data_IF_529260042649
#
_entry.id   IF_529260042649
#
_cell.length_a   1.000
_cell.length_b   1.000
_cell.length_c   1.000
_cell.angle_alpha   90.00
_cell.angle_beta   90.00
_cell.angle_gamma   90.00
#
_symmetry.space_group_name_H-M   'P 1'
#
loop_
_entity.id
_entity.type
_entity.pdbx_description
1 polymer ?
#
# COMPACT_ATOMS: atom_id res chain seq x y z
N UNK A 1 -37.14 -59.26 16.68
CA UNK A 1 -36.05 -58.74 16.14
C UNK A 1 -35.23 -58.10 17.53
N UNK A 2 -34.06 -58.45 17.65
CA UNK A 2 -33.64 -59.03 19.02
C UNK A 2 -32.91 -57.53 19.48
N UNK A 3 -33.30 -57.44 20.33
CA UNK A 3 -31.92 -55.96 21.10
C UNK A 3 -31.04 -55.60 20.93
N UNK A 4 -30.39 -56.61 20.60
CA UNK A 4 -29.09 -56.48 19.87
C UNK A 4 -28.86 -55.82 18.20
N UNK A 5 -30.02 -56.38 17.74
CA UNK A 5 -30.04 -56.00 16.34
C UNK A 5 -30.22 -53.67 16.10
N UNK A 6 -31.17 -53.39 17.37
CA UNK A 6 -31.44 -52.01 17.33
C UNK A 6 -29.90 -51.79 17.91
N UNK A 7 -29.47 -52.05 18.87
CA UNK A 7 -28.27 -51.17 19.56
C UNK A 7 -26.92 -50.79 18.74
N UNK A 8 -26.72 -52.00 17.68
CA UNK A 8 -25.80 -52.10 16.57
C UNK A 8 -26.28 -51.26 15.62
N UNK A 9 -27.74 -51.24 15.85
CA UNK A 9 -28.21 -49.89 14.01
C UNK A 9 -27.98 -48.58 14.82
N UNK A 10 -28.35 -48.25 16.02
CA UNK A 10 -27.88 -47.40 16.42
C UNK A 10 -26.44 -46.83 16.64
N UNK A 11 -25.78 -47.70 16.87
CA UNK A 11 -23.94 -47.31 17.04
C UNK A 11 -23.79 -47.13 15.78
N UNK A 12 -24.31 -47.25 14.39
CA UNK A 12 -23.53 -47.69 13.09
C UNK A 12 -24.39 -46.00 12.98
N UNK A 13 -25.38 -45.75 13.23
CA UNK A 13 -26.19 -44.31 12.82
C UNK A 13 -25.61 -43.08 13.30
N UNK A 14 -25.25 -43.32 14.51
CA UNK A 14 -24.35 -42.59 15.77
C UNK A 14 -22.67 -41.87 14.69
N UNK A 15 -22.00 -43.24 14.45
CA UNK A 15 -21.08 -42.97 13.68
C UNK A 15 -21.03 -42.23 12.52
N UNK A 16 -22.14 -42.70 11.57
CA UNK A 16 -22.28 -42.14 10.46
C UNK A 16 -22.76 -40.36 10.32
N UNK A 17 -23.61 -39.62 11.78
CA UNK A 17 -23.59 -38.91 11.95
C UNK A 17 -22.32 -37.97 11.86
N UNK A 18 -21.66 -38.35 13.12
CA UNK A 18 -20.08 -38.06 13.56
C UNK A 18 -19.24 -38.12 12.65
N UNK A 19 -19.14 -38.82 11.43
CA UNK A 19 -18.29 -38.37 10.26
C UNK A 19 -18.94 -37.27 9.23
N UNK A 20 -20.43 -37.60 8.93
CA UNK A 20 -20.92 -35.98 8.30
C UNK A 20 -20.65 -34.75 8.92
N UNK A 21 -20.15 -35.03 10.41
CA UNK A 21 -20.25 -33.52 11.34
C UNK A 21 -19.14 -33.34 11.16
N UNK A 22 -17.82 -34.30 11.10
CA UNK A 22 -16.55 -33.80 10.87
C UNK A 22 -16.36 -33.34 9.35
N UNK A 23 -16.84 -34.03 8.54
CA UNK A 23 -16.50 -33.24 7.23
C UNK A 23 -16.93 -32.28 7.05
N UNK A 24 -18.75 -31.94 7.76
CA UNK A 24 -18.95 -30.39 7.34
C UNK A 24 -18.19 -29.44 7.98
N UNK A 25 -17.92 -29.45 9.17
CA UNK A 25 -16.55 -29.04 9.71
C UNK A 25 -15.69 -28.27 9.52
N UNK A 26 -14.68 -30.19 8.68
CA UNK A 26 -13.08 -29.37 7.64
C UNK A 26 -14.12 -28.69 6.63
N UNK A 27 -15.02 -29.03 6.16
CA UNK A 27 -15.20 -27.85 5.07
C UNK A 27 -15.56 -26.54 4.88
N UNK A 28 -16.37 -26.23 6.56
CA UNK A 28 -16.53 -25.01 6.19
C UNK A 28 -15.19 -24.14 7.11
N UNK A 29 -13.90 -24.93 7.72
CA UNK A 29 -13.14 -24.18 7.64
C UNK A 29 -12.03 -24.31 6.70
N UNK A 30 -12.15 -24.84 5.71
CA UNK A 30 -11.46 -25.05 4.36
C UNK A 30 -11.97 -23.06 3.45
N UNK A 31 -13.09 -23.48 3.44
CA UNK A 31 -14.40 -22.56 2.88
C UNK A 31 -13.50 -21.50 3.52
N UNK A 32 -14.10 -21.01 4.87
CA UNK A 32 -13.66 -19.78 5.56
C UNK A 32 -12.15 -19.52 5.49
N UNK A 33 -10.93 -20.45 5.23
CA UNK A 33 -9.71 -20.14 5.03
C UNK A 33 -9.25 -20.09 3.60
N UNK A 34 -9.87 -20.37 2.17
CA UNK A 34 -10.09 -20.11 1.17
C UNK A 34 -10.50 -18.46 1.17
N UNK A 35 -11.49 -17.75 1.44
CA UNK A 35 -12.39 -16.98 1.81
C UNK A 35 -11.30 -15.54 1.92
N UNK A 36 -10.52 -15.92 3.18
CA UNK A 36 -9.45 -15.04 3.69
C UNK A 36 -8.28 -15.06 2.85
N UNK A 37 -8.21 -16.09 2.41
CA UNK A 37 -6.82 -15.99 1.30
C UNK A 37 -7.08 -15.05 -0.21
N UNK A 38 -8.75 -15.38 -0.55
CA UNK A 38 -8.82 -14.25 -1.80
C UNK A 38 -9.22 -13.02 -1.66
N UNK A 39 -9.82 -12.25 -0.45
CA UNK A 39 -9.48 -11.46 0.08
C UNK A 39 -7.83 -10.76 0.43
N UNK A 40 -6.93 -11.51 0.41
CA UNK A 40 -5.63 -11.00 0.77
C UNK A 40 -4.71 -11.22 -1.15
N UNK A 41 -5.88 -11.52 -2.11
CA UNK A 41 -5.37 -10.98 -3.22
C UNK A 41 -5.86 -10.12 -3.93
N UNK A 42 -6.54 -9.38 -3.02
CA UNK A 42 -7.20 -7.80 -3.77
C UNK A 42 -6.20 -6.45 -3.71
N UNK A 43 -4.99 -6.85 -2.54
CA UNK A 43 -4.16 -5.72 -2.57
C UNK A 43 -2.94 -6.29 -3.18
N UNK A 44 -2.17 -5.01 -3.90
CA UNK A 44 -0.98 -5.04 -3.95
C UNK A 44 -0.47 -3.68 -4.21
N UNK A 45 1.21 -3.86 -3.96
CA UNK A 45 1.93 -3.08 -3.26
C UNK A 45 2.90 -2.84 -4.86
N UNK A 46 2.86 -1.91 -5.20
CA UNK A 46 3.31 -0.95 -6.21
C UNK A 46 4.41 -0.38 -5.37
N UNK A 47 5.39 -0.73 -6.22
CA UNK A 47 7.05 0.24 -6.08
C UNK A 47 7.36 1.18 -7.12
N UNK A 48 7.28 2.64 -6.96
CA UNK A 48 7.34 3.59 -7.58
C UNK A 48 8.54 4.08 -7.42
N UNK A 49 9.44 4.67 -8.67
CA UNK A 49 11.08 5.29 -8.75
C UNK A 49 10.93 7.04 -8.59
N UNK A 50 10.95 7.69 -7.64
CA UNK A 50 11.35 9.09 -7.79
C UNK A 50 12.63 9.51 -8.22
N UNK A 51 12.23 10.69 -9.05
CA UNK A 51 13.36 10.69 -9.82
C UNK A 51 13.26 12.01 -8.79
N UNK A 52 15.02 12.62 -8.32
CA UNK A 52 15.10 13.44 -7.64
C UNK A 52 15.19 14.63 -8.83
N UNK A 53 14.68 15.76 -7.91
CA UNK A 53 14.95 17.30 -8.69
C UNK A 53 15.68 18.51 -8.27
N UNK A 54 15.41 18.56 -6.54
CA UNK A 54 16.73 19.49 -6.30
C UNK A 54 16.71 19.24 -4.67
N UNK A 55 17.16 19.79 -3.92
CA UNK A 55 17.37 19.47 -2.39
C UNK A 55 17.85 21.18 -2.14
N UNK A 56 17.30 21.95 -1.22
CA UNK A 56 17.84 23.27 -0.50
C UNK A 56 17.48 23.04 1.45
N UNK A 57 18.79 23.17 1.63
CA UNK A 57 18.19 23.03 3.02
C UNK A 57 17.89 21.87 3.93
N UNK A 58 16.73 21.74 4.74
CA UNK A 58 16.30 20.32 4.92
C UNK A 58 15.29 20.19 4.21
N UNK A 59 14.77 20.79 3.07
CA UNK A 59 13.79 19.97 2.26
C UNK A 59 14.16 19.15 0.70
N UNK A 60 13.85 18.31 0.07
CA UNK A 60 14.14 17.58 -0.65
C UNK A 60 12.32 17.34 -1.85
N UNK A 61 13.21 17.67 -2.73
CA UNK A 61 12.05 18.20 -4.06
C UNK A 61 12.08 16.64 -4.77
N UNK A 62 11.47 16.11 -5.07
CA UNK A 62 10.75 14.56 -5.87
C UNK A 62 9.82 14.73 -6.79
N UNK A 63 9.93 14.16 -7.99
CA UNK A 63 8.75 13.95 -8.72
C UNK A 63 8.84 12.47 -9.11
N UNK A 64 7.48 11.94 -8.97
CA UNK A 64 6.67 10.59 -9.26
C UNK A 64 6.06 10.33 -10.61
N UNK A 65 6.00 9.55 -10.90
CA UNK A 65 4.89 9.09 -12.58
C UNK A 65 4.61 8.11 -11.78
N UNK A 66 3.17 8.10 -12.18
CA UNK A 66 2.29 6.53 -11.98
C UNK A 66 2.34 5.70 -13.57
N UNK A 67 3.29 4.81 -13.44
CA UNK A 67 3.46 4.03 -14.71
C UNK A 67 2.85 3.14 -14.67
N UNK A 68 2.19 3.34 -13.45
CA UNK A 68 1.33 1.28 -13.11
C UNK A 68 0.14 1.39 -13.74
N UNK A 69 -0.52 0.23 -13.94
CA UNK A 69 -1.70 -0.19 -14.43
C UNK A 69 -3.19 0.55 -14.08
N UNK A 70 -3.16 0.95 -12.68
CA UNK A 70 -4.61 1.36 -12.07
C UNK A 70 -4.31 2.87 -11.59
N UNK A 71 -4.89 3.68 -11.40
CA UNK A 71 -4.95 4.89 -10.66
C UNK A 71 -5.02 4.96 -9.23
N UNK A 72 -4.48 5.42 -8.36
CA UNK A 72 -4.10 5.17 -6.79
C UNK A 72 -4.90 6.73 -6.53
N UNK A 73 -5.90 6.28 -5.60
CA UNK A 73 -6.81 7.06 -4.72
C UNK A 73 -6.38 7.76 -3.73
N UNK A 74 -6.50 9.08 -3.19
CA UNK A 74 -5.93 9.88 -2.63
C UNK A 74 -5.78 9.20 -0.91
N UNK A 75 -6.53 8.50 -0.44
CA UNK A 75 -7.07 7.77 0.63
C UNK A 75 -5.26 6.66 0.60
N UNK A 76 -5.01 5.75 -0.23
CA UNK A 76 -3.97 5.18 -0.58
C UNK A 76 -2.67 6.02 -0.41
N UNK A 77 -2.82 7.35 -0.96
CA UNK A 77 -1.40 7.90 -1.40
C UNK A 77 -1.17 8.44 0.17
N UNK A 78 -2.45 8.93 0.87
CA UNK A 78 -2.13 9.43 2.57
C UNK A 78 -1.44 8.32 3.55
N UNK A 79 -1.63 6.76 2.94
CA UNK A 79 -0.94 6.06 3.40
C UNK A 79 -0.07 5.02 3.25
N UNK A 80 0.61 5.71 2.01
CA UNK A 80 1.85 5.75 1.23
C UNK A 80 3.20 5.72 1.91
N UNK A 81 4.17 5.45 2.27
CA UNK A 81 5.62 4.95 2.63
C UNK A 81 6.74 5.87 1.81
N UNK A 82 7.46 6.85 1.96
CA UNK A 82 8.11 7.39 1.22
C UNK A 82 9.51 6.80 2.14
N UNK A 83 10.35 6.53 0.92
CA UNK A 83 12.06 6.24 1.53
C UNK A 83 12.67 7.27 1.15
N UNK A 84 13.92 7.60 2.02
CA UNK A 84 14.79 8.40 1.26
C UNK A 84 16.06 8.02 1.85
N UNK A 85 17.39 8.08 1.20
CA UNK A 85 18.68 8.17 1.62
C UNK A 85 19.02 8.95 0.55
N UNK A 86 19.96 9.74 1.70
CA UNK A 86 20.48 10.79 1.42
C UNK A 86 21.83 11.16 2.59
N UNK A 87 22.75 11.95 2.25
CA UNK A 87 23.66 12.84 2.88
C UNK A 87 23.46 13.98 4.06
N UNK A 88 23.89 14.05 5.23
CA UNK A 88 23.38 15.01 5.62
C UNK A 88 24.65 16.47 5.73
N UNK A 89 24.65 17.38 5.93
CA UNK A 89 24.81 18.40 5.90
C UNK A 89 26.95 17.98 6.33
N UNK A 90 27.17 16.37 7.01
CA UNK A 90 28.38 16.46 7.69
C UNK A 90 28.89 15.53 6.38
N UNK A 91 28.50 15.16 5.83
CA UNK A 91 28.27 13.82 4.48
C UNK A 91 28.30 12.42 5.28
N UNK A 92 27.55 12.48 6.41
CA UNK A 92 26.87 11.07 6.80
C UNK A 92 25.78 10.53 6.12
N UNK A 93 25.83 9.34 5.29
CA UNK A 93 24.56 8.69 5.11
C UNK A 93 23.21 8.62 5.92
N UNK A 94 22.54 8.95 5.49
CA UNK A 94 21.39 8.39 5.97
C UNK A 94 20.08 7.91 5.49
N UNK A 95 19.02 6.86 6.51
CA UNK A 95 18.32 6.44 5.77
C UNK A 95 16.64 6.93 7.03
N UNK A 96 15.66 7.36 5.97
CA UNK A 96 14.21 7.47 6.16
C UNK A 96 13.08 7.28 5.67
N UNK A 97 12.22 6.45 6.60
CA UNK A 97 10.84 6.43 6.49
C UNK A 97 10.01 7.69 6.75
N UNK A 98 9.13 7.96 5.49
CA UNK A 98 8.81 9.28 5.89
C UNK A 98 7.10 9.60 5.30
N UNK A 99 6.24 9.34 6.63
CA UNK A 99 5.08 9.80 6.13
C UNK A 99 4.29 10.77 5.63
N UNK A 100 2.84 11.10 5.13
CA UNK A 100 2.26 12.22 4.42
C UNK A 100 1.96 12.28 5.27
N UNK A 101 2.19 14.49 5.65
CA UNK A 101 1.50 14.99 6.17
C UNK A 101 2.12 15.59 7.57
N UNK A 102 3.58 14.87 7.75
CA UNK A 102 4.20 14.71 8.48
C UNK A 102 5.37 15.17 8.80
N UNK A 103 6.14 16.27 9.63
CA UNK A 103 7.50 16.72 9.96
C UNK A 103 8.34 16.06 10.91
N UNK A 104 9.20 15.16 10.63
CA UNK A 104 9.71 15.00 9.01
C UNK A 104 8.53 13.91 8.32
N UNK A 105 8.70 14.63 6.83
CA UNK A 105 7.50 13.48 5.80
C UNK A 105 7.48 14.42 4.83
N UNK A 106 6.69 13.89 3.75
CA UNK A 106 6.42 14.14 2.50
C UNK A 106 5.23 14.60 2.30
N UNK A 107 4.81 15.77 1.21
CA UNK A 107 3.33 16.13 0.65
C UNK A 107 3.47 16.58 -0.48
N UNK A 108 2.45 16.03 -0.90
CA UNK A 108 2.08 16.68 -2.13
C UNK A 108 2.58 18.17 -2.67
N UNK A 109 2.82 19.01 -3.65
CA UNK A 109 2.98 20.29 -3.88
C UNK A 109 2.12 20.49 -5.11
N UNK A 110 2.06 20.02 -6.30
CA UNK A 110 1.78 19.72 -7.62
C UNK A 110 1.52 18.54 -8.29
N UNK A 111 0.32 18.30 -9.59
CA UNK A 111 0.02 17.12 -10.31
C UNK A 111 -0.21 17.61 -11.47
N UNK A 112 0.77 17.22 -12.25
CA UNK A 112 1.03 17.25 -13.87
C UNK A 112 0.82 15.74 -14.80
N UNK A 113 -0.32 16.01 -15.81
CA UNK A 113 0.08 15.17 -16.66
C UNK A 113 0.81 15.42 -17.75
N UNK A 114 2.08 15.03 -17.86
CA UNK A 114 3.40 15.35 -18.55
C UNK A 114 3.97 16.76 -18.76
N UNK A 115 3.80 18.03 -19.11
CA UNK A 115 3.85 19.33 -19.66
C UNK A 115 2.41 19.80 -19.06
N UNK A 116 1.04 19.23 -18.90
CA UNK A 116 0.40 20.08 -19.01
C UNK A 116 -0.50 19.77 -17.45
N UNK A 117 -1.58 20.16 -17.27
CA UNK A 117 -2.21 20.02 -15.77
C UNK A 117 -3.10 18.79 -15.83
N UNK A 118 -3.19 18.49 -15.21
CA UNK A 118 -4.00 17.25 -14.82
C UNK A 118 -5.45 17.61 -15.28
N UNK A 119 -5.86 16.43 -16.04
CA UNK A 119 -7.22 16.65 -17.08
C UNK A 119 -8.49 15.88 -16.62
N UNK A 120 -8.05 14.72 -16.12
CA UNK A 120 -9.42 13.59 -15.61
C UNK A 120 -10.00 13.86 -14.46
N UNK A 121 -8.93 13.17 -13.31
CA UNK A 121 -10.32 13.27 -12.34
C UNK A 121 -8.75 14.27 -10.87
N UNK A 122 -8.97 15.11 -10.95
CA UNK A 122 -8.15 16.37 -10.44
C UNK A 122 -7.77 16.11 -9.12
N UNK A 123 -6.40 16.28 -8.94
CA UNK A 123 -6.09 15.71 -7.60
C UNK A 123 -6.19 17.04 -6.52
N UNK A 124 -7.06 17.24 -5.75
CA UNK A 124 -7.27 18.62 -4.89
C UNK A 124 -6.50 18.99 -4.00
N UNK A 125 -5.42 19.40 -3.84
CA UNK A 125 -4.36 19.74 -2.90
C UNK A 125 -4.62 20.22 -1.45
N UNK A 126 -5.87 20.54 -1.59
CA UNK A 126 -5.94 21.32 -0.27
C UNK A 126 -7.46 21.51 0.17
N UNK A 127 -7.63 20.88 1.58
CA UNK A 127 -7.01 20.59 2.92
C UNK A 127 -7.11 19.09 3.00
N UNK A 128 -8.10 18.43 2.53
CA UNK A 128 -8.20 17.16 2.76
C UNK A 128 -7.19 16.00 1.64
N UNK A 129 -6.89 16.94 0.67
CA UNK A 129 -6.43 15.74 -0.58
C UNK A 129 -7.20 15.04 -0.89
N UNK A 130 -7.89 15.37 -2.21
CA UNK A 130 -9.20 14.15 -2.76
C UNK A 130 -9.08 14.07 -4.25
N UNK A 131 -9.41 13.11 -4.45
CA UNK A 131 -9.31 12.88 -5.82
C UNK A 131 -8.25 11.67 -6.18
N UNK A 132 -7.65 11.46 -7.34
CA UNK A 132 -7.14 10.12 -7.89
C UNK A 132 -5.74 10.42 -8.99
N UNK A 133 -5.07 10.11 -8.48
CA UNK A 133 -3.59 9.85 -9.00
C UNK A 133 -3.84 9.09 -10.26
N UNK A 134 -4.22 9.40 -11.46
CA UNK A 134 -4.57 8.72 -12.67
C UNK A 134 -3.17 8.12 -13.32
N UNK A 135 -3.16 7.29 -13.86
CA UNK A 135 -2.29 6.45 -14.48
C UNK A 135 -1.53 7.63 -16.15
N UNK A 136 0.15 7.33 -15.83
CA UNK A 136 0.72 8.93 -16.78
C UNK A 136 0.80 10.26 -16.41
N UNK A 137 0.40 10.29 -14.79
CA UNK A 137 0.27 11.43 -14.40
C UNK A 137 1.50 11.39 -12.89
N UNK A 138 2.00 12.75 -13.12
CA UNK A 138 3.08 12.86 -11.99
C UNK A 138 2.84 14.18 -10.83
N UNK A 139 3.24 12.99 -10.01
CA UNK A 139 3.37 14.17 -8.24
C UNK A 139 4.62 14.73 -8.33
N UNK A 140 4.68 16.57 -8.28
CA UNK A 140 5.23 16.61 -7.66
C UNK A 140 5.18 16.71 -5.96
N UNK A 141 6.53 16.03 -5.26
CA UNK A 141 6.64 15.97 -4.12
C UNK A 141 7.56 17.11 -2.96
N UNK A 142 7.50 17.79 -2.06
CA UNK A 142 8.15 18.43 -1.38
C UNK A 142 8.39 17.39 -0.04
N UNK A 143 9.57 17.04 -0.08
CA UNK A 143 10.06 16.18 1.59
C UNK A 143 10.50 17.11 2.66
N UNK A 144 10.41 17.35 4.23
CA UNK A 144 10.78 18.04 5.00
C UNK A 144 11.72 16.96 5.86
N UNK A 145 12.49 17.36 6.12
CA UNK A 145 13.43 16.99 7.11
C UNK A 145 13.92 17.55 8.11
N UNK A 146 14.67 16.83 8.97
CA UNK A 146 15.06 17.52 10.50
C UNK A 146 16.26 17.71 10.82
N UNK A 147 16.87 17.46 9.49
CA UNK A 147 18.74 18.35 9.11
C UNK A 147 18.70 18.84 7.66
N UNK A 148 19.79 19.15 7.57
CA UNK A 148 19.84 19.69 6.32
C UNK A 148 20.61 18.83 5.40
N UNK A 149 20.40 18.89 4.08
CA UNK A 149 20.81 17.69 2.82
C UNK A 149 22.07 18.30 1.99
N UNK A 150 22.79 17.74 2.47
CA UNK A 150 24.24 17.70 1.52
C UNK A 150 23.65 17.30 0.12
N UNK A 151 23.39 18.68 -0.62
CA UNK A 151 22.66 18.45 -2.10
C UNK A 151 24.00 18.19 -3.36
N UNK A 152 24.90 18.44 -2.77
CA UNK A 152 26.47 17.71 -3.88
C UNK A 152 26.13 15.97 -3.99
N UNK A 153 25.76 15.34 -2.73
CA UNK A 153 25.92 13.96 -3.26
C UNK A 153 24.32 13.49 -3.54
N UNK A 154 24.65 12.51 -3.82
CA UNK A 154 23.16 11.74 -3.99
C UNK A 154 22.26 11.35 -3.35
N UNK A 155 20.93 11.96 -3.52
CA UNK A 155 20.15 11.38 -3.08
C UNK A 155 19.07 10.78 -3.70
N UNK A 156 18.39 9.35 -2.98
CA UNK A 156 17.47 7.72 -3.85
C UNK A 156 16.54 8.02 -2.91
N UNK A 157 15.48 7.87 -3.63
CA UNK A 157 14.10 7.62 -3.22
C UNK A 157 13.64 6.66 -3.70
N UNK A 158 12.47 5.55 -2.88
CA UNK A 158 11.71 4.98 -3.35
C UNK A 158 10.12 5.38 -2.45
N UNK A 159 9.40 4.98 -2.90
CA UNK A 159 7.74 5.37 -3.30
C UNK A 159 6.70 3.66 -2.67
N UNK A 160 6.26 3.60 -1.91
CA UNK A 160 5.51 2.70 -1.49
C UNK A 160 4.09 2.78 -1.13
N UNK A 161 3.43 2.46 -1.84
CA UNK A 161 1.94 2.74 -2.09
C UNK A 161 0.79 1.16 -2.00
N UNK A 162 0.39 0.92 -1.46
CA UNK A 162 -0.75 -0.34 -1.23
C UNK A 162 -1.99 0.01 -2.07
N UNK A 163 -1.96 -0.40 -3.05
CA UNK A 163 -3.47 -0.48 -4.14
C UNK A 163 -4.42 -1.70 -3.94
N UNK A 164 -5.75 -1.54 -4.13
CA UNK A 164 -6.70 -2.52 -3.92
C UNK A 164 -6.45 -2.76 -5.60
N UNK A 165 -6.73 -4.02 -6.17
CA UNK A 165 -7.07 -4.11 -7.27
C UNK A 165 -8.62 -4.57 -7.35
#
# INVERSE_FOLDING_TARGET
MSAYGLVASFGITTLIILQFLGYFLNVYDMASSLAVLSQAHTTSIKKLDPSYVNASGNMVYLRIRNEGPVDISSKQIKAADLFLIYFNGEGTRKMRRLGFGETPGWQIVDVKLGESAEVLDPMRLSPELEGVWNVGETIYVTVTLDEDVNSSLPVVAKFWVVTGN
#
